data_IF_231341884711
#
_entry.id   IF_231341884711
#
_cell.length_a   1.000
_cell.length_b   1.000
_cell.length_c   1.000
_cell.angle_alpha   90.00
_cell.angle_beta   90.00
_cell.angle_gamma   90.00
#
_symmetry.space_group_name_H-M   'P 1'
#
loop_
_entity.id
_entity.type
_entity.pdbx_description
1 polymer ?
#
# COMPACT_ATOMS: atom_id res chain seq x y z
N UNK A 1 -8.37 13.41 -28.34
CA UNK A 1 -9.15 14.19 -27.48
C UNK A 1 -8.50 13.04 -25.82
N UNK A 2 -8.26 11.97 -25.94
CA UNK A 2 -7.70 11.18 -24.77
C UNK A 2 -6.26 11.78 -24.13
N UNK A 3 -5.34 11.86 -24.63
CA UNK A 3 -4.01 12.34 -24.56
C UNK A 3 -3.81 13.50 -24.09
N UNK A 4 -5.03 14.66 -23.77
CA UNK A 4 -4.77 15.73 -22.86
C UNK A 4 -4.50 15.64 -21.26
N UNK A 5 -6.02 14.38 -21.22
CA UNK A 5 -5.90 14.38 -19.49
C UNK A 5 -4.98 14.03 -19.09
N UNK A 6 -4.06 13.29 -19.75
CA UNK A 6 -2.86 12.33 -18.88
C UNK A 6 -2.03 12.67 -18.41
N UNK A 7 -1.79 14.03 -19.65
CA UNK A 7 -0.85 15.29 -19.72
C UNK A 7 -1.41 16.45 -18.01
N UNK A 8 -2.44 16.41 -18.03
CA UNK A 8 -2.61 17.10 -17.28
C UNK A 8 -2.17 17.00 -15.04
N UNK A 9 -2.85 15.48 -15.64
CA UNK A 9 -2.63 14.68 -14.34
C UNK A 9 -1.16 14.94 -13.77
N UNK A 10 -0.23 14.67 -15.12
CA UNK A 10 1.19 14.50 -15.11
C UNK A 10 1.84 16.47 -14.90
N UNK A 11 1.53 17.05 -15.11
CA UNK A 11 1.94 18.63 -14.91
C UNK A 11 1.19 18.80 -13.22
N UNK A 12 -0.09 18.29 -13.23
CA UNK A 12 -0.60 18.35 -11.75
C UNK A 12 0.41 17.99 -10.56
N UNK A 13 1.25 16.90 -10.97
CA UNK A 13 2.15 16.08 -9.74
C UNK A 13 3.43 16.82 -9.77
N UNK A 14 3.71 17.49 -11.46
CA UNK A 14 5.51 17.73 -10.94
C UNK A 14 5.12 19.43 -10.36
N UNK A 15 4.10 20.59 -10.89
CA UNK A 15 4.21 21.38 -9.81
C UNK A 15 3.92 21.53 -7.97
N UNK A 16 3.79 20.36 -7.82
CA UNK A 16 3.49 20.04 -5.99
C UNK A 16 4.88 19.72 -5.82
N UNK A 17 6.28 19.87 -6.21
CA UNK A 17 7.43 19.25 -5.64
C UNK A 17 8.27 20.28 -5.40
N UNK A 18 7.54 21.62 -4.98
CA UNK A 18 8.31 22.32 -4.05
C UNK A 18 8.62 22.07 -2.24
N UNK A 19 9.66 22.29 -2.29
CA UNK A 19 10.45 21.31 -1.17
C UNK A 19 10.18 21.70 0.12
N UNK A 20 8.72 20.98 1.00
CA UNK A 20 7.91 21.50 1.65
C UNK A 20 9.23 21.59 3.07
N UNK A 21 9.61 22.46 4.14
CA UNK A 21 9.97 22.85 5.16
C UNK A 21 9.57 21.88 5.83
N UNK A 22 10.25 21.10 6.98
CA UNK A 22 9.59 20.53 7.68
C UNK A 22 8.75 21.01 8.80
N UNK A 23 8.31 22.48 8.52
CA UNK A 23 7.85 22.84 9.76
C UNK A 23 6.44 23.44 9.27
N UNK A 24 6.04 23.81 7.97
CA UNK A 24 4.91 24.02 7.14
C UNK A 24 4.28 23.21 6.68
N UNK A 25 3.11 22.65 6.89
CA UNK A 25 2.26 21.60 6.65
C UNK A 25 1.12 22.71 6.06
N UNK A 26 1.26 22.57 4.57
CA UNK A 26 0.24 23.86 3.60
C UNK A 26 -0.97 23.75 3.83
N UNK A 27 -1.48 22.35 4.44
CA UNK A 27 -2.85 21.89 4.39
C UNK A 27 -3.03 21.32 5.71
N UNK A 28 -2.53 22.05 6.90
CA UNK A 28 -3.03 21.76 8.46
C UNK A 28 -4.17 21.77 8.80
N UNK A 29 -5.09 22.59 8.60
CA UNK A 29 -5.89 23.00 8.79
C UNK A 29 -7.09 22.15 8.37
N UNK A 30 -7.03 21.41 6.76
CA UNK A 30 -7.68 20.37 6.25
C UNK A 30 -7.18 19.25 6.80
N UNK A 31 -6.46 18.65 6.70
CA UNK A 31 -5.55 17.50 7.51
C UNK A 31 -6.15 17.09 8.84
N UNK A 32 -6.15 18.21 9.93
CA UNK A 32 -6.70 18.08 10.83
C UNK A 32 -8.59 17.54 10.92
N UNK A 33 -9.18 18.41 10.47
CA UNK A 33 -10.28 18.40 9.93
C UNK A 33 -10.97 16.89 9.41
N UNK A 34 -10.18 16.20 8.48
CA UNK A 34 -10.16 15.08 8.29
C UNK A 34 -9.83 13.89 8.79
N UNK A 35 -9.03 14.56 9.80
CA UNK A 35 -8.18 13.37 10.98
C UNK A 35 -8.78 13.48 11.78
N UNK A 36 -9.90 14.08 12.12
CA UNK A 36 -11.33 14.58 13.22
C UNK A 36 -12.64 13.24 12.72
N UNK A 37 -12.36 13.22 11.49
CA UNK A 37 -13.95 12.73 10.84
C UNK A 37 -13.01 11.40 11.10
N UNK A 38 -12.34 10.62 10.10
CA UNK A 38 -11.24 9.27 10.23
C UNK A 38 -11.76 8.79 11.26
N UNK A 39 -11.25 9.65 12.70
CA UNK A 39 -11.34 9.07 14.11
C UNK A 39 -12.44 8.93 14.41
N UNK A 40 -13.81 9.89 14.02
CA UNK A 40 -15.58 9.33 14.33
C UNK A 40 -15.69 8.11 13.47
N UNK A 41 -15.03 8.04 12.36
CA UNK A 41 -15.68 6.41 11.64
C UNK A 41 -14.97 5.39 12.36
N UNK A 42 -14.06 5.50 12.52
CA UNK A 42 -12.55 4.42 12.65
C UNK A 42 -13.34 3.73 14.83
N UNK A 43 -13.82 5.07 15.16
CA UNK A 43 -14.44 4.90 16.77
C UNK A 43 -15.87 4.40 16.76
N UNK A 44 -16.88 4.79 15.48
CA UNK A 44 -18.11 4.50 15.42
C UNK A 44 -18.66 3.00 14.53
N UNK A 45 -17.61 2.89 14.03
CA UNK A 45 -18.00 2.07 12.73
C UNK A 45 -16.80 0.94 12.67
N UNK A 46 -15.53 1.17 12.44
CA UNK A 46 -14.42 0.08 12.30
C UNK A 46 -14.37 -0.20 13.48
N UNK A 47 -13.78 -0.05 14.33
CA UNK A 47 -13.94 -0.51 15.82
C UNK A 47 -14.89 -1.61 16.38
N UNK A 48 -15.98 -1.46 16.25
CA UNK A 48 -16.66 -2.31 16.77
C UNK A 48 -17.10 -3.31 15.78
N UNK A 49 -17.15 -3.33 14.37
CA UNK A 49 -17.00 -3.82 13.57
C UNK A 49 -15.78 -5.02 13.74
N UNK A 50 -14.86 -4.48 13.80
CA UNK A 50 -13.94 -5.28 14.36
C UNK A 50 -13.34 -6.42 15.11
N UNK A 51 -14.01 -5.75 16.46
CA UNK A 51 -14.91 -6.33 17.72
C UNK A 51 -15.48 -7.48 17.58
N UNK A 52 -16.04 -7.04 16.84
CA UNK A 52 -17.12 -8.24 16.09
C UNK A 52 -16.73 -9.30 15.46
N UNK A 53 -16.07 -8.88 14.54
CA UNK A 53 -14.80 -9.66 14.01
C UNK A 53 -14.22 -10.41 14.24
N UNK A 54 -13.27 -10.02 15.03
CA UNK A 54 -12.57 -10.98 16.04
C UNK A 54 -12.93 -11.93 17.11
N UNK A 55 -14.44 -11.30 17.48
CA UNK A 55 -14.89 -12.47 18.70
C UNK A 55 -15.42 -13.41 17.53
N UNK A 56 -16.20 -13.18 16.31
CA UNK A 56 -16.97 -14.42 16.25
C UNK A 56 -15.85 -15.25 15.18
N UNK A 57 -14.62 -14.93 14.55
CA UNK A 57 -13.46 -15.25 13.44
C UNK A 57 -12.43 -16.40 14.80
N UNK A 58 -12.62 -17.69 13.98
CA UNK A 58 -11.09 -18.47 14.81
C UNK A 58 -10.07 -17.83 14.33
N UNK A 59 -9.01 -17.84 14.97
CA UNK A 59 -7.52 -17.27 14.93
C UNK A 59 -6.90 -17.57 13.61
N UNK A 60 -7.19 -19.18 13.65
CA UNK A 60 -6.52 -19.93 12.13
C UNK A 60 -7.40 -19.73 10.99
N UNK A 61 -8.43 -18.95 10.90
CA UNK A 61 -9.19 -18.26 9.87
C UNK A 61 -8.79 -16.90 9.62
N UNK A 62 -8.62 -15.93 10.38
CA UNK A 62 -7.95 -14.52 10.21
C UNK A 62 -6.36 -14.75 9.61
N UNK A 63 -5.95 -15.52 10.33
CA UNK A 63 -4.43 -15.81 10.09
C UNK A 63 -4.61 -15.82 8.78
N UNK A 64 -5.46 -17.11 7.78
CA UNK A 64 -5.34 -17.71 6.83
C UNK A 64 -5.70 -16.52 5.97
N UNK A 65 -7.13 -15.99 5.94
CA UNK A 65 -7.43 -14.79 5.06
C UNK A 65 -6.53 -13.74 5.16
N UNK A 66 -5.66 -13.33 6.12
CA UNK A 66 -4.58 -12.22 6.08
C UNK A 66 -3.70 -12.80 5.11
N UNK A 67 -3.36 -14.43 5.09
CA UNK A 67 -2.12 -14.87 4.40
C UNK A 67 -2.40 -14.87 2.73
N UNK A 68 -3.78 -15.09 2.90
CA UNK A 68 -4.29 -14.98 1.50
C UNK A 68 -4.14 -13.79 0.55
N UNK A 69 -4.55 -12.81 1.16
CA UNK A 69 -4.29 -11.77 0.58
C UNK A 69 -2.56 -10.86 0.48
N UNK A 70 -2.19 -11.95 1.49
CA UNK A 70 -0.49 -11.35 1.50
C UNK A 70 0.17 -12.20 0.70
N UNK A 71 -0.24 -13.01 -0.07
CA UNK A 71 0.28 -14.02 -1.22
C UNK A 71 -0.26 -13.14 -2.45
N UNK A 72 -1.39 -12.64 -2.78
CA UNK A 72 -1.59 -11.95 -3.53
C UNK A 72 -0.80 -10.58 -4.02
N UNK A 73 -0.54 -10.14 -2.70
CA UNK A 73 0.35 -8.69 -3.19
C UNK A 73 2.31 -9.74 -3.11
N UNK A 74 2.38 -10.27 -2.87
CA UNK A 74 3.76 -10.80 -3.57
C UNK A 74 3.80 -10.21 -4.74
N UNK A 75 2.93 -10.42 -5.82
CA UNK A 75 2.94 -10.25 -7.44
C UNK A 75 3.38 -8.96 -7.58
N UNK A 76 2.52 -8.13 -6.57
CA UNK A 76 2.99 -6.46 -6.71
C UNK A 76 4.79 -6.19 -6.34
N UNK A 77 5.15 -6.80 -5.09
CA UNK A 77 6.17 -6.61 -4.42
C UNK A 77 7.13 -7.27 -5.33
N UNK A 78 7.22 -8.56 -6.08
CA UNK A 78 7.83 -8.98 -6.72
C UNK A 78 7.88 -7.99 -8.12
N UNK A 79 7.29 -7.25 -8.67
CA UNK A 79 6.89 -6.71 -9.73
C UNK A 79 8.02 -5.16 -9.41
N UNK A 80 7.64 -4.36 -8.59
CA UNK A 80 8.10 -3.31 -7.58
C UNK A 80 10.09 -3.28 -7.35
N UNK A 81 10.38 -4.99 -7.35
CA UNK A 81 11.34 -4.95 -6.74
C UNK A 81 12.33 -5.30 -8.07
N UNK A 82 11.57 -5.69 -8.97
CA UNK A 82 12.17 -5.47 -10.58
C UNK A 82 12.78 -3.90 -11.07
N UNK A 83 10.95 -3.44 -10.98
CA UNK A 83 11.46 -2.12 -11.09
C UNK A 83 12.76 -0.91 -10.39
N UNK A 84 12.60 -1.31 -9.48
CA UNK A 84 13.75 -0.58 -8.20
C UNK A 84 14.92 -1.44 -8.69
N UNK A 85 15.03 -2.24 -9.75
CA UNK A 85 16.25 -2.70 -9.79
C UNK A 85 17.20 -3.57 -8.74
N UNK A 86 15.84 -4.36 -7.86
CA UNK A 86 16.63 -5.88 -7.09
C UNK A 86 15.98 -7.02 -7.50
N UNK A 87 16.24 -7.35 -8.46
CA UNK A 87 16.15 -8.81 -9.26
C UNK A 87 15.87 -9.84 -8.09
N UNK A 88 17.33 -10.26 -7.09
CA UNK A 88 17.04 -11.28 -6.03
C UNK A 88 15.49 -11.36 -5.03
N UNK A 89 15.71 -9.86 -4.85
CA UNK A 89 14.56 -10.15 -3.73
C UNK A 89 13.29 -9.96 -4.68
N UNK A 90 12.90 -9.46 -5.90
CA UNK A 90 11.61 -10.00 -6.95
C UNK A 90 11.67 -11.45 -7.18
N UNK A 91 12.78 -12.33 -7.40
CA UNK A 91 12.86 -13.52 -7.34
C UNK A 91 12.53 -14.17 -6.03
N UNK A 92 12.86 -13.84 -4.88
CA UNK A 92 12.19 -14.29 -3.50
C UNK A 92 10.36 -14.27 -3.38
N UNK A 93 9.87 -12.91 -4.00
CA UNK A 93 8.67 -12.50 -3.38
C UNK A 93 7.80 -13.46 -4.60
N UNK A 94 8.54 -13.22 -5.62
CA UNK A 94 7.73 -14.22 -7.03
C UNK A 94 7.86 -16.44 -6.46
N UNK A 95 9.27 -16.14 -5.82
CA UNK A 95 9.12 -17.59 -5.06
C UNK A 95 7.87 -18.20 -4.35
N UNK A 96 7.66 -16.98 -3.09
CA UNK A 96 6.67 -17.15 -2.00
C UNK A 96 5.27 -16.95 -2.43
N UNK A 97 4.68 -16.65 -3.95
CA UNK A 97 3.73 -16.36 -4.22
C UNK A 97 3.35 -17.71 -4.88
N UNK A 98 4.45 -18.30 -5.40
CA UNK A 98 3.94 -20.06 -6.28
C UNK A 98 4.27 -20.67 -4.91
N UNK A 99 5.07 -20.97 -4.18
CA UNK A 99 4.89 -21.49 -3.39
C UNK A 99 3.45 -21.30 -2.12
N UNK A 100 3.40 -20.75 -1.93
CA UNK A 100 2.08 -20.34 -0.80
C UNK A 100 0.98 -20.42 -2.06
N UNK A 101 0.78 -20.13 -3.02
CA UNK A 101 -0.24 -20.53 -3.86
C UNK A 101 -0.47 -21.78 -4.34
N UNK A 102 0.34 -22.50 -4.46
CA UNK A 102 0.99 -24.18 -4.74
C UNK A 102 0.24 -25.24 -3.08
N UNK A 103 1.33 -25.20 -2.41
CA UNK A 103 1.41 -25.76 -1.46
C UNK A 103 0.76 -25.45 0.09
N UNK A 104 0.79 -23.91 -0.05
CA UNK A 104 -0.02 -23.36 1.00
C UNK A 104 -1.56 -23.02 0.88
N UNK A 105 -2.27 -23.93 -0.19
CA UNK A 105 -3.61 -23.85 -0.82
C UNK A 105 -3.95 -21.84 -0.86
N UNK A 106 -3.60 -21.54 -2.14
CA UNK A 106 -3.66 -20.37 -2.67
C UNK A 106 -3.42 -19.50 -1.61
N UNK A 107 -2.24 -19.98 -1.07
CA UNK A 107 -2.00 -18.43 -0.09
C UNK A 107 -2.18 -18.41 1.45
N UNK A 108 -3.56 -19.77 1.81
CA UNK A 108 -4.06 -19.58 3.16
C UNK A 108 -2.81 -20.10 4.20
N UNK A 109 -2.03 -20.77 4.05
CA UNK A 109 -0.96 -21.12 4.53
C UNK A 109 0.29 -20.59 4.40
N UNK A 110 1.05 -19.58 5.11
CA UNK A 110 2.32 -19.07 4.58
C UNK A 110 3.44 -20.47 5.07
N UNK A 111 3.68 -21.33 3.73
CA UNK A 111 5.01 -22.37 3.72
C UNK A 111 5.96 -21.50 3.69
N UNK A 112 5.76 -20.28 2.17
CA UNK A 112 7.56 -19.74 2.13
C UNK A 112 8.35 -19.56 2.95
N UNK A 113 7.67 -18.72 4.61
CA UNK A 113 8.47 -18.24 5.68
C UNK A 113 8.78 -19.37 6.50
N UNK A 114 8.24 -20.64 6.51
CA UNK A 114 8.82 -21.92 7.14
C UNK A 114 9.75 -22.28 6.44
N UNK A 115 9.99 -21.87 5.17
CA UNK A 115 11.43 -22.34 4.40
C UNK A 115 12.64 -21.40 4.66
N UNK A 116 12.26 -20.28 5.16
CA UNK A 116 13.10 -19.46 4.85
C UNK A 116 13.03 -18.48 4.30
N UNK A 117 12.14 -17.96 3.40
CA UNK A 117 11.81 -17.09 2.58
C UNK A 117 11.27 -15.73 3.20
N UNK A 118 11.93 -14.97 3.55
CA UNK A 118 11.72 -13.37 3.87
C UNK A 118 11.09 -12.85 2.77
N UNK A 119 9.62 -12.36 3.65
CA UNK A 119 8.73 -11.20 3.04
C UNK A 119 9.29 -9.80 3.33
N UNK A 120 9.27 -9.29 1.70
CA UNK A 120 8.83 -7.86 2.04
C UNK A 120 8.33 -6.96 1.25
N UNK A 121 7.38 -5.81 2.13
CA UNK A 121 6.51 -5.30 1.65
C UNK A 121 6.94 -3.77 0.65
N UNK A 122 6.41 -4.23 -0.87
CA UNK A 122 6.97 -2.67 -1.96
C UNK A 122 5.97 -1.85 -2.46
N UNK A 123 5.97 -1.00 -2.49
CA UNK A 123 4.85 -0.78 -3.54
C UNK A 123 5.16 0.07 -4.44
N UNK A 124 4.48 0.63 -5.57
CA UNK A 124 4.72 1.96 -6.65
C UNK A 124 4.79 3.07 -5.94
N UNK A 125 4.86 3.32 -5.32
CA UNK A 125 5.00 4.71 -4.47
C UNK A 125 6.76 4.57 -3.99
N UNK A 126 7.01 3.65 -3.39
CA UNK A 126 8.39 3.49 -3.12
C UNK A 126 9.12 3.16 -4.36
N UNK A 127 8.58 2.24 -5.22
CA UNK A 127 9.44 2.34 -6.63
C UNK A 127 9.47 3.87 -7.12
N UNK A 128 8.51 4.89 -6.82
CA UNK A 128 8.63 6.37 -7.83
C UNK A 128 10.16 6.79 -6.94
N UNK A 129 9.54 6.69 -5.47
CA UNK A 129 11.05 6.92 -4.56
C UNK A 129 12.20 6.86 -5.01
N UNK A 130 12.70 5.45 -5.33
CA UNK A 130 13.80 4.65 -5.62
C UNK A 130 14.25 5.44 -7.29
N UNK A 131 13.19 5.75 -7.99
CA UNK A 131 13.90 7.01 -8.86
C UNK A 131 13.62 7.88 -8.46
N UNK A 132 14.06 8.65 -7.81
CA UNK A 132 14.04 10.35 -7.28
C UNK A 132 12.69 11.07 -7.28
N UNK A 133 11.36 10.49 -7.14
CA UNK A 133 10.54 11.16 -7.07
C UNK A 133 9.60 11.04 -5.94
N UNK A 134 9.94 13.01 -5.53
CA UNK A 134 9.74 13.57 -4.20
C UNK A 134 7.86 13.20 -3.48
N UNK A 135 8.11 13.12 -2.14
CA UNK A 135 6.96 12.46 -1.58
C UNK A 135 5.76 13.32 -1.80
N UNK A 136 6.08 15.02 -1.58
CA UNK A 136 5.41 15.84 -1.71
C UNK A 136 4.88 16.26 -0.69
N UNK A 137 3.71 17.25 -0.22
CA UNK A 137 2.94 17.52 0.96
C UNK A 137 2.26 16.11 1.37
N UNK A 138 2.30 16.40 2.51
CA UNK A 138 1.11 15.45 3.50
C UNK A 138 -0.43 16.01 3.83
N UNK A 139 -1.02 14.83 3.51
CA UNK A 139 -2.38 14.94 2.83
C UNK A 139 -3.03 13.47 3.75
N UNK A 140 -3.92 14.24 4.38
CA UNK A 140 -5.02 13.35 5.06
C UNK A 140 -6.32 13.00 3.94
N UNK A 141 -6.56 11.95 4.06
CA UNK A 141 -7.36 11.49 2.94
C UNK A 141 -8.71 11.11 3.38
N UNK A 142 -9.54 11.41 3.87
CA UNK A 142 -11.45 10.86 4.08
C UNK A 142 -11.10 9.35 3.73
N UNK A 143 -11.09 8.34 5.01
CA UNK A 143 -11.06 6.87 4.93
C UNK A 143 -10.21 6.38 4.81
N UNK A 144 -9.15 6.99 3.71
CA UNK A 144 -8.06 6.36 3.50
C UNK A 144 -6.67 6.41 4.66
N UNK A 145 -6.99 7.69 5.32
CA UNK A 145 -5.80 8.15 6.11
C UNK A 145 -4.57 8.52 5.82
N UNK A 146 -3.52 8.78 6.53
CA UNK A 146 -2.46 9.40 5.72
C UNK A 146 -1.58 9.48 4.45
N UNK A 147 -1.65 10.27 3.66
CA UNK A 147 -1.46 9.79 2.34
C UNK A 147 -0.18 10.97 1.97
N UNK A 148 1.02 10.66 0.83
CA UNK A 148 1.51 11.98 -0.11
C UNK A 148 1.17 12.05 -1.08
N UNK A 149 1.26 13.03 -2.48
CA UNK A 149 0.85 12.62 -3.62
C UNK A 149 1.57 11.67 -4.09
N UNK A 150 2.94 11.43 -3.99
CA UNK A 150 3.59 10.13 -4.70
C UNK A 150 2.85 8.51 -4.13
N UNK A 151 2.81 8.61 -2.48
CA UNK A 151 1.99 7.62 -2.14
C UNK A 151 0.49 7.46 -2.71
N UNK A 152 0.14 8.10 -2.85
CA UNK A 152 -1.59 8.17 -3.84
C UNK A 152 -1.53 7.45 -5.25
N UNK A 153 -0.59 8.05 -5.89
CA UNK A 153 -0.28 7.60 -7.39
C UNK A 153 0.64 6.72 -7.02
N UNK A 154 1.22 5.54 -6.22
CA UNK A 154 1.51 4.59 -5.91
C UNK A 154 0.20 3.27 -5.98
N UNK A 155 -0.10 3.57 -4.58
CA UNK A 155 -1.56 3.00 -4.58
C UNK A 155 -2.66 2.59 -5.55
N UNK A 156 -2.59 3.83 -6.50
CA UNK A 156 -3.38 3.90 -7.48
C UNK A 156 -2.87 2.88 -8.85
N UNK A 157 -1.41 2.70 -9.24
CA UNK A 157 -1.09 1.76 -9.46
C UNK A 157 -1.34 0.06 -9.10
N UNK A 158 -0.70 0.07 -7.75
CA UNK A 158 -0.77 -1.54 -6.88
C UNK A 158 -1.90 -1.74 -7.15
N UNK A 159 -3.35 -1.25 -7.28
CA UNK A 159 -4.43 -1.45 -6.88
C UNK A 159 -5.61 -2.40 -8.04
N UNK A 160 -4.46 -1.89 -9.31
CA UNK A 160 -5.07 -2.31 -10.60
C UNK A 160 -4.24 -3.31 -11.04
N UNK A 161 -3.21 -3.88 -10.40
CA UNK A 161 -2.51 -5.43 -10.83
C UNK A 161 -3.01 -6.51 -9.96
#
# INVERSE_FOLDING_TARGET
MKNCKNIFIFYLIFFLSTGASANDDPFEDFNRRIWSFNEYLDDNFAKPTAEIYTTITPDFIEIGITNFFRNLNELDNSANQLLQGRPLFAVNDFSRFIINSTIGLVGFFDIASTLGLDRHDEDFGQTLGSWGVSSGPFLMIPIYGPATPRSLAGRSVSSVL
#
